data_IF_658946019506
#
_entry.id   IF_658946019506
#
_cell.length_a   1.000
_cell.length_b   1.000
_cell.length_c   1.000
_cell.angle_alpha   90.00
_cell.angle_beta   90.00
_cell.angle_gamma   90.00
#
_symmetry.space_group_name_H-M   'P 1'
#
loop_
_entity.id
_entity.type
_entity.pdbx_description
1 polymer ?
#
# COMPACT_ATOMS: atom_id res chain seq x y z
N UNK A 1 -9.60 0.26 -23.06
CA UNK A 1 -10.56 -0.21 -21.67
C UNK A 1 -11.64 -0.16 -21.32
N UNK A 2 -12.29 0.56 -21.86
CA UNK A 2 -13.89 0.14 -21.76
C UNK A 2 -14.91 0.93 -22.71
N UNK A 3 -16.03 0.31 -22.95
CA UNK A 3 -17.00 0.42 -23.80
C UNK A 3 -17.92 1.52 -23.35
N UNK A 4 -18.49 2.53 -23.42
CA UNK A 4 -18.99 3.22 -22.81
C UNK A 4 -20.57 3.42 -23.95
N UNK A 5 -21.87 3.06 -23.82
CA UNK A 5 -23.22 2.64 -24.48
C UNK A 5 -23.86 3.52 -23.96
N UNK A 6 -25.13 4.20 -24.53
CA UNK A 6 -25.88 4.94 -24.11
C UNK A 6 -27.17 4.98 -24.98
N UNK A 7 -27.96 5.04 -25.81
CA UNK A 7 -29.25 5.25 -27.22
C UNK A 7 -28.58 6.13 -27.59
N UNK A 8 -27.15 6.25 -28.56
CA UNK A 8 -26.82 6.97 -29.45
C UNK A 8 -27.96 7.05 -30.85
N UNK A 9 -28.75 6.72 -30.81
CA UNK A 9 -29.61 6.44 -32.21
C UNK A 9 -30.71 7.12 -31.56
N UNK A 10 -31.03 7.68 -30.69
CA UNK A 10 -32.48 7.52 -30.17
C UNK A 10 -33.46 8.19 -30.95
N UNK A 11 -33.06 9.44 -31.82
CA UNK A 11 -33.67 9.98 -32.77
C UNK A 11 -34.58 8.97 -34.05
N UNK A 12 -33.62 8.00 -34.23
CA UNK A 12 -33.79 6.69 -35.02
C UNK A 12 -35.34 6.26 -35.11
N UNK A 13 -35.34 5.94 -33.62
CA UNK A 13 -36.29 5.42 -32.89
C UNK A 13 -37.79 6.30 -32.37
N UNK A 14 -37.58 7.64 -33.08
CA UNK A 14 -38.42 8.63 -33.04
C UNK A 14 -38.62 9.35 -31.49
N UNK A 15 -37.54 9.14 -30.66
CA UNK A 15 -37.34 9.38 -29.31
C UNK A 15 -37.26 11.13 -29.13
N UNK A 16 -38.09 11.63 -28.19
CA UNK A 16 -37.43 13.04 -27.92
C UNK A 16 -35.83 13.49 -27.70
N UNK A 17 -35.58 12.42 -26.27
CA UNK A 17 -34.38 12.41 -25.87
C UNK A 17 -33.40 10.99 -26.17
N UNK A 18 -32.43 10.77 -25.58
CA UNK A 18 -31.58 9.33 -25.46
C UNK A 18 -31.83 8.89 -24.17
N UNK A 19 -32.43 9.85 -23.09
CA UNK A 19 -32.47 9.11 -21.63
C UNK A 19 -31.09 10.26 -21.25
N UNK A 20 -31.21 9.26 -19.40
CA UNK A 20 -30.03 10.07 -18.81
C UNK A 20 -29.03 8.85 -18.21
N UNK A 21 -29.08 7.53 -19.01
CA UNK A 21 -28.53 6.46 -18.60
C UNK A 21 -27.13 6.14 -19.57
N UNK A 22 -26.07 6.21 -18.61
CA UNK A 22 -25.18 5.76 -19.75
C UNK A 22 -24.30 4.31 -18.99
N UNK A 23 -23.68 3.00 -20.12
CA UNK A 23 -24.00 1.86 -19.47
C UNK A 23 -22.18 1.50 -19.56
N UNK A 24 -21.09 1.32 -18.73
CA UNK A 24 -20.25 0.79 -18.90
C UNK A 24 -19.69 -0.49 -18.66
N UNK A 25 -19.30 -1.07 -19.93
CA UNK A 25 -18.42 -2.59 -20.13
C UNK A 25 -17.12 -2.40 -20.06
N UNK A 26 -16.10 -3.54 -19.08
CA UNK A 26 -14.77 -2.79 -19.39
C UNK A 26 -13.96 -3.87 -20.39
N UNK A 27 -13.01 -3.43 -20.92
CA UNK A 27 -12.70 -4.91 -21.68
C UNK A 27 -11.02 -5.59 -20.85
N UNK A 28 -11.63 -7.00 -20.94
CA UNK A 28 -10.48 -7.83 -19.95
C UNK A 28 -10.82 -8.46 -19.03
N UNK A 29 -10.29 -9.93 -18.97
CA UNK A 29 -11.04 -10.59 -18.30
C UNK A 29 -11.16 -10.39 -16.78
N UNK A 30 -12.32 -10.86 -16.93
CA UNK A 30 -12.72 -10.71 -14.79
C UNK A 30 -12.84 -8.87 -14.47
N UNK A 31 -12.39 -7.87 -15.38
CA UNK A 31 -13.02 -6.62 -14.95
C UNK A 31 -14.01 -5.86 -14.73
N UNK A 32 -15.23 -7.35 -15.28
CA UNK A 32 -16.72 -7.27 -15.45
C UNK A 32 -17.29 -7.78 -14.17
N UNK A 33 -15.91 -8.06 -13.00
CA UNK A 33 -16.78 -9.44 -11.88
C UNK A 33 -17.42 -8.07 -11.04
N UNK A 34 -18.82 -8.24 -10.37
CA UNK A 34 -19.62 -8.01 -9.47
C UNK A 34 -18.41 -6.42 -8.49
N UNK A 35 -17.55 -8.14 -7.75
CA UNK A 35 -16.60 -7.19 -6.90
C UNK A 35 -15.95 -5.88 -7.27
N UNK A 36 -15.74 -6.23 -8.82
CA UNK A 36 -14.24 -5.16 -9.62
C UNK A 36 -15.18 -3.74 -9.44
N UNK A 37 -16.13 -4.04 -10.29
CA UNK A 37 -17.46 -3.27 -10.79
C UNK A 37 -18.12 -2.39 -9.28
N UNK A 38 -17.88 -3.03 -8.24
CA UNK A 38 -18.34 -2.11 -7.12
C UNK A 38 -17.07 -1.48 -6.61
N UNK A 39 -15.50 -1.64 -7.02
CA UNK A 39 -14.35 -0.87 -6.56
C UNK A 39 -14.42 0.00 -7.29
N UNK A 40 -15.01 -0.47 -8.57
CA UNK A 40 -14.83 1.04 -10.02
C UNK A 40 -15.83 2.16 -9.09
N UNK A 41 -17.02 1.46 -8.71
CA UNK A 41 -18.16 2.70 -8.47
C UNK A 41 -17.83 3.14 -7.29
N UNK A 42 -16.69 2.36 -6.20
CA UNK A 42 -16.04 3.47 -5.24
C UNK A 42 -14.78 4.11 -5.56
N UNK A 43 -14.75 4.12 -6.72
CA UNK A 43 -13.13 5.29 -7.21
C UNK A 43 -13.87 6.15 -7.60
N UNK A 44 -15.42 6.14 -8.41
CA UNK A 44 -16.07 7.08 -9.11
C UNK A 44 -16.85 8.06 -7.80
N UNK A 45 -17.58 7.34 -7.69
CA UNK A 45 -17.47 8.35 -5.94
C UNK A 45 -16.32 9.30 -5.33
N UNK A 46 -15.34 8.83 -5.30
CA UNK A 46 -14.33 9.84 -4.67
C UNK A 46 -14.07 10.83 -5.63
N UNK A 47 -14.13 10.36 -6.74
CA UNK A 47 -13.54 11.32 -7.61
C UNK A 47 -14.67 12.35 -7.97
N UNK A 48 -16.17 12.31 -7.59
CA UNK A 48 -16.95 12.77 -7.91
C UNK A 48 -16.81 13.91 -6.64
N UNK A 49 -16.64 13.51 -5.10
CA UNK A 49 -16.26 14.11 -3.52
C UNK A 49 -15.10 15.32 -4.13
N UNK A 50 -13.91 14.67 -4.99
CA UNK A 50 -13.12 15.31 -5.20
C UNK A 50 -12.91 16.59 -6.18
N UNK A 51 -14.32 16.51 -6.99
CA UNK A 51 -14.62 17.47 -8.18
C UNK A 51 -15.89 18.19 -7.28
N UNK A 52 -16.33 18.07 -6.18
CA UNK A 52 -17.66 18.92 -5.55
C UNK A 52 -18.41 18.29 -6.09
N UNK A 53 -18.94 17.60 -6.19
CA UNK A 53 -20.28 17.17 -6.85
C UNK A 53 -20.76 15.91 -6.36
N UNK A 54 -22.19 15.74 -6.13
CA UNK A 54 -23.06 14.99 -5.34
C UNK A 54 -23.10 13.44 -6.34
N UNK A 55 -22.64 12.48 -6.11
CA UNK A 55 -23.00 11.35 -6.80
C UNK A 55 -23.39 10.15 -5.62
N UNK A 56 -24.35 9.39 -6.02
CA UNK A 56 -24.69 8.19 -5.08
C UNK A 56 -24.46 6.85 -5.59
N UNK A 57 -24.11 6.14 -4.69
CA UNK A 57 -24.53 4.51 -4.88
C UNK A 57 -26.05 4.17 -4.63
N UNK A 58 -25.87 2.68 -5.74
CA UNK A 58 -27.56 2.40 -5.79
C UNK A 58 -28.08 2.41 -6.85
N UNK A 59 -29.25 1.63 -7.01
CA UNK A 59 -30.16 1.25 -8.09
C UNK A 59 -31.54 2.55 -7.56
N UNK A 60 -32.15 3.78 -8.54
CA UNK A 60 -33.11 4.34 -8.23
C UNK A 60 -33.84 4.37 -9.59
N UNK A 61 -35.05 4.78 -9.95
CA UNK A 61 -35.78 5.41 -11.15
C UNK A 61 -35.70 7.03 -11.09
N UNK A 62 -35.36 7.88 -9.79
CA UNK A 62 -35.55 8.93 -9.28
C UNK A 62 -34.41 10.18 -10.54
N UNK A 63 -34.39 11.48 -10.51
CA UNK A 63 -33.55 12.18 -11.86
C UNK A 63 -32.40 13.12 -10.53
N UNK A 64 -33.10 13.52 -9.62
CA UNK A 64 -32.72 14.63 -8.61
C UNK A 64 -31.02 14.69 -8.26
N UNK A 65 -30.51 13.28 -8.63
CA UNK A 65 -29.09 12.79 -8.26
C UNK A 65 -28.53 11.68 -9.01
N UNK A 66 -27.17 12.35 -9.51
CA UNK A 66 -26.94 11.50 -10.49
C UNK A 66 -26.27 10.40 -9.62
N UNK A 67 -26.90 8.76 -9.84
CA UNK A 67 -26.43 7.40 -9.55
C UNK A 67 -25.63 6.13 -10.18
N UNK A 68 -24.63 6.14 -9.54
CA UNK A 68 -23.94 4.48 -9.71
C UNK A 68 -23.89 3.45 -8.91
N UNK A 69 -24.62 2.51 -9.60
CA UNK A 69 -24.79 1.06 -9.44
C UNK A 69 -23.71 -0.19 -10.48
N UNK A 70 -23.67 -1.50 -9.58
CA UNK A 70 -23.59 -2.36 -10.55
C UNK A 70 -24.75 -3.21 -11.14
N UNK A 71 -24.98 -3.06 -12.51
CA UNK A 71 -25.77 -4.22 -12.87
C UNK A 71 -25.62 -5.37 -13.45
N UNK A 72 -26.32 -6.01 -13.00
CA UNK A 72 -26.32 -7.61 -13.39
C UNK A 72 -27.09 -7.63 -14.94
N UNK A 73 -26.27 -7.92 -15.96
CA UNK A 73 -26.89 -8.84 -16.90
C UNK A 73 -27.90 -9.64 -16.37
N UNK A 74 -29.46 -9.55 -16.74
CA UNK A 74 -30.47 -10.53 -16.73
C UNK A 74 -30.29 -11.47 -17.55
N UNK A 75 -29.20 -11.72 -18.25
CA UNK A 75 -28.91 -13.51 -18.98
C UNK A 75 -28.00 -14.06 -18.70
N UNK A 76 -28.21 -15.06 -19.02
CA UNK A 76 -27.61 -16.06 -17.98
C UNK A 76 -25.88 -15.95 -18.71
N UNK A 77 -24.92 -16.20 -18.69
CA UNK A 77 -22.83 -15.86 -18.46
C UNK A 77 -23.46 -14.79 -19.25
N UNK A 78 -23.45 -13.63 -19.16
CA UNK A 78 -23.33 -12.17 -19.23
C UNK A 78 -22.67 -11.60 -17.84
N UNK A 79 -21.50 -10.85 -17.85
CA UNK A 79 -20.92 -10.32 -17.00
C UNK A 79 -21.69 -8.90 -16.44
N UNK A 80 -21.56 -8.88 -15.59
CA UNK A 80 -22.12 -7.51 -14.85
C UNK A 80 -22.03 -5.97 -15.72
N UNK A 81 -22.26 -5.48 -15.30
CA UNK A 81 -21.79 -4.07 -16.33
C UNK A 81 -22.06 -2.13 -15.31
N UNK A 82 -21.62 -1.80 -15.41
CA UNK A 82 -22.42 -0.77 -14.68
C UNK A 82 -22.98 0.33 -15.53
N UNK A 83 -23.66 1.07 -14.43
CA UNK A 83 -24.72 1.75 -14.95
C UNK A 83 -24.42 2.96 -14.04
N UNK A 84 -24.84 4.06 -14.48
CA UNK A 84 -24.89 5.44 -14.07
C UNK A 84 -26.12 5.97 -14.98
N UNK A 85 -27.13 6.45 -13.94
CA UNK A 85 -28.18 7.41 -14.37
C UNK A 85 -27.80 8.78 -14.10
N UNK A 86 -27.69 9.38 -14.70
CA UNK A 86 -27.34 10.97 -14.86
C UNK A 86 -28.23 11.70 -14.44
N UNK A 87 -28.07 12.39 -13.54
CA UNK A 87 -28.83 13.62 -12.62
C UNK A 87 -29.48 14.83 -13.80
N UNK A 88 -30.42 15.35 -13.32
CA UNK A 88 -31.14 16.41 -14.11
C UNK A 88 -30.43 17.87 -14.09
N UNK A 89 -29.69 18.16 -13.31
CA UNK A 89 -28.70 19.75 -13.47
C UNK A 89 -27.78 19.48 -14.18
N UNK A 90 -27.88 20.36 -15.98
CA UNK A 90 -27.17 20.78 -16.56
C UNK A 90 -25.91 21.51 -16.20
N UNK A 91 -25.50 21.96 -15.50
CA UNK A 91 -24.73 22.85 -14.85
C UNK A 91 -23.61 21.62 -14.26
N UNK A 92 -23.99 20.32 -14.12
CA UNK A 92 -23.31 19.68 -13.50
C UNK A 92 -22.38 18.65 -14.15
N UNK A 93 -22.91 18.36 -15.16
CA UNK A 93 -22.85 17.01 -16.21
C UNK A 93 -21.22 16.92 -16.52
N UNK A 94 -20.74 18.24 -16.94
CA UNK A 94 -19.46 18.12 -16.97
C UNK A 94 -18.47 17.55 -15.60
N UNK A 95 -18.89 17.94 -15.16
CA UNK A 95 -18.31 17.65 -13.82
C UNK A 95 -18.16 16.70 -13.16
N UNK A 96 -19.77 15.89 -13.67
CA UNK A 96 -20.03 14.43 -13.56
C UNK A 96 -18.98 13.87 -14.07
N UNK A 97 -19.29 13.82 -15.69
CA UNK A 97 -17.66 13.35 -16.61
C UNK A 97 -16.93 13.13 -16.00
N UNK A 98 -16.03 14.49 -15.55
CA UNK A 98 -14.77 14.36 -15.16
C UNK A 98 -14.81 13.47 -13.72
N UNK A 99 -15.66 13.34 -12.97
CA UNK A 99 -15.75 11.88 -11.84
C UNK A 99 -15.89 11.00 -12.10
N UNK A 100 -16.62 10.60 -12.97
CA UNK A 100 -17.06 8.82 -13.84
C UNK A 100 -15.28 8.79 -14.57
N UNK A 101 -14.75 10.14 -15.33
CA UNK A 101 -14.28 9.34 -15.99
C UNK A 101 -12.60 9.12 -15.07
N UNK A 102 -12.44 10.19 -13.98
CA UNK A 102 -11.49 10.01 -13.23
C UNK A 102 -11.59 8.67 -12.67
N UNK A 103 -12.47 8.13 -11.54
CA UNK A 103 -12.65 7.37 -11.04
C UNK A 103 -12.36 5.91 -12.22
N UNK A 104 -13.00 5.65 -13.06
CA UNK A 104 -12.78 5.26 -14.31
C UNK A 104 -11.50 4.45 -14.65
N UNK A 105 -10.35 5.94 -15.22
CA UNK A 105 -9.22 5.40 -14.99
C UNK A 105 -8.68 5.22 -13.97
N UNK A 106 -8.87 5.62 -12.33
CA UNK A 106 -8.67 5.03 -11.45
C UNK A 106 -8.48 3.59 -11.46
N UNK A 107 -9.71 2.95 -11.28
CA UNK A 107 -10.40 1.42 -11.30
C UNK A 107 -9.06 0.74 -12.69
N UNK A 108 -9.20 1.18 -13.80
CA UNK A 108 -8.21 0.12 -15.04
C UNK A 108 -7.02 0.17 -15.03
N UNK A 109 -6.09 1.49 -14.07
CA UNK A 109 -5.08 1.45 -13.69
C UNK A 109 -4.69 0.18 -12.54
N UNK A 110 -5.88 0.52 -11.71
CA UNK A 110 -5.63 -0.76 -10.36
C UNK A 110 -5.45 -2.27 -11.11
N UNK A 111 -6.29 -2.87 -12.37
CA UNK A 111 -7.05 -3.98 -12.91
C UNK A 111 -5.53 -4.39 -14.08
N UNK A 112 -4.70 -3.62 -14.56
CA UNK A 112 -3.86 -4.46 -15.46
C UNK A 112 -2.47 -4.24 -14.98
N UNK A 113 -1.96 -5.67 -14.99
CA UNK A 113 -0.69 -5.78 -14.28
C UNK A 113 -0.01 -4.84 -15.01
N UNK A 114 1.02 -3.98 -13.92
CA UNK A 114 1.82 -3.16 -14.45
C UNK A 114 3.36 -4.14 -14.07
N UNK A 115 4.80 -4.21 -14.51
CA UNK A 115 5.54 -4.53 -13.92
C UNK A 115 7.22 -4.00 -14.61
N UNK A 116 7.34 -2.72 -13.75
CA UNK A 116 8.74 -2.14 -13.94
C UNK A 116 10.18 -2.99 -14.03
N UNK A 117 10.34 -2.94 -15.17
CA UNK A 117 11.38 -3.42 -16.00
C UNK A 117 12.55 -2.12 -15.77
N UNK A 118 13.36 -2.87 -14.93
CA UNK A 118 14.74 -1.95 -14.47
C UNK A 118 15.56 -2.34 -15.79
N UNK A 119 15.87 -3.40 -16.09
CA UNK A 119 16.71 -3.62 -17.33
C UNK A 119 16.45 -2.51 -18.62
N UNK A 120 15.15 -1.83 -18.97
CA UNK A 120 15.26 -1.00 -19.98
C UNK A 120 15.73 0.32 -19.51
N UNK A 121 16.41 0.90 -18.47
CA UNK A 121 17.03 1.77 -17.59
C UNK A 121 18.50 1.73 -17.66
N UNK A 122 18.98 0.50 -17.91
CA UNK A 122 20.42 0.28 -17.79
C UNK A 122 20.99 0.79 -19.16
N UNK A 123 20.75 1.54 -19.97
CA UNK A 123 21.47 2.50 -20.73
C UNK A 123 21.32 4.07 -20.91
N UNK A 124 20.15 4.51 -19.43
CA UNK A 124 19.96 5.78 -19.34
C UNK A 124 21.30 6.38 -18.45
N UNK A 125 21.84 7.33 -18.39
CA UNK A 125 23.03 7.97 -17.58
C UNK A 125 22.24 8.59 -16.30
N UNK A 126 21.13 8.68 -16.14
CA UNK A 126 20.01 8.78 -15.35
C UNK A 126 20.28 7.69 -13.85
N UNK A 127 20.15 6.62 -14.36
CA UNK A 127 20.50 5.08 -13.75
C UNK A 127 21.62 5.65 -12.73
N UNK A 128 22.47 5.08 -13.52
CA UNK A 128 23.62 5.54 -12.97
C UNK A 128 24.93 6.62 -11.82
N UNK A 129 23.39 7.82 -12.45
CA UNK A 129 23.84 8.67 -11.48
C UNK A 129 22.93 8.37 -10.06
N UNK A 130 21.99 7.75 -10.15
CA UNK A 130 20.76 7.13 -9.12
C UNK A 130 21.72 5.81 -8.32
N UNK A 131 22.11 5.05 -9.11
CA UNK A 131 23.18 3.99 -8.35
C UNK A 131 24.16 4.37 -7.49
N UNK A 132 25.17 5.48 -7.87
CA UNK A 132 26.28 5.87 -7.24
C UNK A 132 25.52 6.66 -5.81
N UNK A 133 24.48 7.72 -6.24
CA UNK A 133 23.76 7.60 -4.72
C UNK A 133 23.27 6.79 -4.18
N UNK A 134 22.80 5.75 -4.40
CA UNK A 134 22.41 4.95 -3.69
C UNK A 134 23.55 3.72 -2.93
N UNK A 135 24.61 3.97 -3.62
CA UNK A 135 25.53 2.98 -3.51
C UNK A 135 26.17 3.61 -1.72
N UNK A 136 26.21 5.31 -1.63
CA UNK A 136 26.35 5.72 -0.49
C UNK A 136 25.37 5.70 0.69
N UNK A 137 24.05 5.72 0.35
CA UNK A 137 22.96 5.03 1.61
C UNK A 137 23.42 3.44 1.43
N UNK A 138 23.43 2.44 0.56
CA UNK A 138 23.91 1.18 1.23
C UNK A 138 25.16 1.25 1.97
N UNK A 139 26.43 2.31 1.88
CA UNK A 139 27.39 2.18 2.38
C UNK A 139 27.13 2.48 4.42
N UNK A 140 26.02 3.62 3.93
CA UNK A 140 25.96 3.69 5.54
C UNK A 140 25.05 2.48 5.82
N UNK A 141 24.24 2.12 5.71
CA UNK A 141 22.88 1.46 5.62
C UNK A 141 23.87 -0.12 6.42
N UNK A 142 24.90 -0.58 5.85
CA UNK A 142 25.91 -1.52 6.33
C UNK A 142 26.89 -1.08 7.01
N UNK A 143 26.93 0.27 7.60
CA UNK A 143 27.93 0.14 8.71
C UNK A 143 26.85 0.63 10.17
N UNK A 144 25.97 1.52 9.53
CA UNK A 144 25.14 2.21 10.89
C UNK A 144 24.31 1.52 10.96
N UNK A 145 23.44 0.51 10.62
CA UNK A 145 22.46 -0.36 10.10
C UNK A 145 21.11 0.23 10.73
N UNK A 146 20.74 1.50 10.16
CA UNK A 146 19.68 2.36 9.85
C UNK A 146 20.16 3.56 8.99
N UNK A 147 19.15 3.71 8.22
CA UNK A 147 19.34 5.11 6.99
C UNK A 147 18.26 4.89 7.15
N UNK A 148 17.88 7.06 6.69
CA UNK A 148 16.56 7.70 6.81
C UNK A 148 17.32 8.35 5.49
N UNK A 149 16.13 8.07 4.48
CA UNK A 149 16.14 8.80 3.11
C UNK A 149 14.94 9.75 2.90
N UNK A 150 15.03 11.03 2.75
CA UNK A 150 14.60 12.33 2.54
C UNK A 150 13.63 11.42 0.98
N UNK A 151 12.15 11.67 1.08
CA UNK A 151 11.59 11.67 0.11
C UNK A 151 11.85 12.26 -1.07
N UNK A 152 12.25 13.39 -1.31
CA UNK A 152 12.76 14.93 -2.23
C UNK A 152 14.10 14.09 -3.13
N UNK A 153 15.16 13.08 -1.95
CA UNK A 153 16.35 12.28 -2.45
C UNK A 153 15.37 11.20 -3.09
N UNK A 154 14.65 10.76 -2.74
CA UNK A 154 14.17 9.17 -3.06
C UNK A 154 13.44 9.35 -4.57
N UNK A 155 12.57 10.30 -4.45
CA UNK A 155 11.48 10.59 -5.60
C UNK A 155 12.34 10.68 -7.33
N UNK A 156 13.79 10.89 -7.22
CA UNK A 156 14.41 10.95 -8.64
C UNK A 156 15.16 9.63 -8.90
N UNK A 157 15.27 9.22 -7.88
CA UNK A 157 15.89 7.74 -7.88
C UNK A 157 14.60 6.85 -7.74
N UNK A 158 13.63 6.95 -7.90
CA UNK A 158 12.85 5.83 -8.15
C UNK A 158 12.53 6.08 -9.66
N UNK A 159 12.08 7.31 -10.43
CA UNK A 159 12.21 8.01 -11.70
C UNK A 159 13.14 7.17 -12.40
N UNK A 160 14.34 7.10 -12.32
CA UNK A 160 15.91 6.44 -12.70
C UNK A 160 15.78 4.97 -12.42
N UNK A 161 14.92 4.22 -11.54
CA UNK A 161 14.53 3.13 -11.79
C UNK A 161 13.64 2.36 -12.92
N UNK A 162 12.81 3.97 -12.79
CA UNK A 162 11.80 3.21 -14.41
C UNK A 162 10.29 3.58 -13.40
N UNK A 163 9.97 4.26 -12.07
CA UNK A 163 8.70 4.28 -11.90
C UNK A 163 8.23 5.92 -12.79
N UNK A 164 6.85 5.39 -13.34
CA UNK A 164 5.93 6.43 -13.75
C UNK A 164 5.18 7.66 -13.29
N UNK A 165 5.47 8.85 -13.43
CA UNK A 165 5.10 10.06 -12.81
C UNK A 165 3.41 9.52 -12.37
N UNK A 166 2.71 9.47 -12.92
CA UNK A 166 1.80 9.14 -12.66
C UNK A 166 0.78 8.15 -11.57
N UNK A 167 1.99 7.28 -10.95
CA UNK A 167 2.02 6.62 -10.15
C UNK A 167 2.71 7.29 -8.53
N UNK A 168 3.23 8.21 -8.89
CA UNK A 168 3.51 8.62 -7.54
C UNK A 168 2.37 9.32 -6.67
N UNK A 169 1.39 10.03 -7.64
CA UNK A 169 -0.02 10.51 -7.05
C UNK A 169 -0.84 9.48 -7.00
N UNK A 170 -0.80 8.32 -7.30
CA UNK A 170 -2.08 7.22 -7.22
C UNK A 170 -1.44 6.55 -5.80
N UNK A 171 -0.28 6.65 -5.54
CA UNK A 171 0.36 6.00 -4.36
C UNK A 171 -0.09 6.69 -3.20
N UNK A 172 0.07 8.13 -3.15
CA UNK A 172 -0.83 8.85 -2.11
C UNK A 172 -2.14 8.45 -1.64
N UNK A 173 -2.67 7.98 -2.90
CA UNK A 173 -4.30 8.03 -2.45
C UNK A 173 -4.76 6.21 -2.26
N UNK A 174 -3.46 5.51 -2.47
CA UNK A 174 -3.90 4.16 -2.50
C UNK A 174 -4.34 4.16 -0.83
N UNK A 175 -3.81 4.56 0.19
CA UNK A 175 -4.71 3.81 1.47
C UNK A 175 -6.09 4.58 1.85
N UNK A 176 -6.85 4.91 0.74
CA UNK A 176 -8.39 5.13 0.84
C UNK A 176 -9.21 3.70 0.68
N UNK A 177 -8.53 2.83 -0.13
CA UNK A 177 -9.08 1.22 -0.57
C UNK A 177 -8.72 0.67 0.84
N UNK A 178 -8.33 1.07 1.82
CA UNK A 178 -7.42 -0.09 2.88
C UNK A 178 -9.45 -0.77 3.54
N UNK A 179 -8.89 -2.55 4.10
CA UNK A 179 -9.95 -2.41 4.79
C UNK A 179 -9.58 -2.62 6.29
N UNK A 180 -10.80 -3.16 6.96
CA UNK A 180 -10.44 -3.07 8.49
C UNK A 180 -9.26 -3.70 9.08
N UNK A 181 -8.15 -3.51 9.87
CA UNK A 181 -7.78 -3.91 11.27
C UNK A 181 -8.70 -5.29 11.82
N UNK A 182 -8.26 -6.74 11.72
CA UNK A 182 -8.75 -7.52 12.57
C UNK A 182 -8.61 -7.49 14.29
N UNK A 183 -7.80 -6.93 14.37
CA UNK A 183 -7.22 -6.88 15.76
C UNK A 183 -7.17 -5.35 16.50
N UNK A 184 -7.31 -4.15 15.58
CA UNK A 184 -7.45 -2.69 16.33
C UNK A 184 -8.75 -2.24 15.55
N UNK A 185 -8.68 -1.18 15.91
CA UNK A 185 -10.41 -0.21 16.19
C UNK A 185 -10.32 1.26 14.96
N UNK A 186 -8.64 1.27 15.51
CA UNK A 186 -8.22 2.39 15.22
C UNK A 186 -7.05 2.48 13.64
N UNK A 187 -7.44 1.45 13.42
CA UNK A 187 -6.24 1.07 11.74
C UNK A 187 -7.01 0.63 10.78
N UNK A 188 -6.91 1.04 9.52
CA UNK A 188 -7.28 0.31 8.38
C UNK A 188 -5.81 -0.15 7.47
N UNK A 189 -6.00 -1.28 6.95
CA UNK A 189 -5.00 -2.60 6.71
C UNK A 189 -4.84 -2.91 5.08
N UNK A 190 -3.97 -3.56 4.82
CA UNK A 190 -3.93 -4.22 3.49
C UNK A 190 -2.62 -4.88 3.95
N UNK A 191 -2.46 -5.96 3.73
CA UNK A 191 -0.92 -7.07 3.23
C UNK A 191 -0.86 -7.22 2.36
N UNK A 192 0.58 -7.67 1.51
CA UNK A 192 0.64 -8.76 0.86
C UNK A 192 2.43 -9.17 0.70
N UNK A 193 2.42 -10.41 0.40
CA UNK A 193 3.87 -11.08 0.60
C UNK A 193 4.42 -11.15 -0.77
N UNK A 194 5.57 -10.61 -0.61
CA UNK A 194 6.57 -10.67 -2.06
C UNK A 194 7.71 -11.40 -1.45
N UNK A 195 8.49 -12.14 -2.74
CA UNK A 195 9.44 -12.95 -2.46
C UNK A 195 11.11 -12.28 -3.93
N UNK A 196 11.21 -11.89 -2.50
CA UNK A 196 12.89 -11.11 -3.45
C UNK A 196 14.02 -12.80 -3.55
N UNK A 197 13.84 -12.80 -4.65
CA UNK A 197 14.80 -14.06 -5.43
C UNK A 197 15.53 -13.28 -6.21
N UNK A 198 17.00 -13.57 -5.38
CA UNK A 198 18.00 -12.77 -6.02
C UNK A 198 18.64 -13.91 -6.89
N UNK A 199 18.51 -15.16 -6.98
CA UNK A 199 19.24 -16.31 -7.66
C UNK A 199 18.36 -16.09 -9.39
N UNK A 200 17.27 -15.79 -9.28
CA UNK A 200 16.32 -15.52 -10.36
C UNK A 200 16.55 -14.04 -10.74
N UNK A 201 16.93 -13.11 -10.01
CA UNK A 201 17.19 -11.24 -10.06
C UNK A 201 15.45 -11.18 -10.18
N UNK A 202 14.87 -11.65 -9.58
CA UNK A 202 13.34 -11.17 -9.26
C UNK A 202 13.04 -10.85 -8.23
N UNK A 203 11.84 -9.64 -8.53
CA UNK A 203 11.01 -9.68 -6.72
C UNK A 203 9.84 -10.61 -7.50
N UNK A 204 8.94 -11.05 -7.04
CA UNK A 204 7.58 -11.72 -7.07
C UNK A 204 6.65 -11.87 -5.87
N UNK A 205 5.19 -11.94 -6.82
CA UNK A 205 4.04 -11.67 -5.25
C UNK A 205 3.73 -12.99 -5.32
N UNK A 206 3.81 -13.65 -3.95
CA UNK A 206 3.43 -14.57 -3.30
C UNK A 206 2.11 -14.59 -3.28
N UNK A 207 1.33 -16.04 -2.75
CA UNK A 207 0.01 -15.72 -2.33
C UNK A 207 0.31 -15.69 -0.55
N UNK A 208 -1.11 -14.92 -0.77
CA UNK A 208 -1.30 -13.97 0.91
C UNK A 208 -0.80 -15.22 1.75
N UNK A 209 -0.61 -14.56 3.04
CA UNK A 209 -0.23 -15.90 4.08
C UNK A 209 -0.74 -14.74 5.43
N UNK A 210 -1.56 -15.92 6.43
CA UNK A 210 -1.50 -14.94 7.99
C UNK A 210 0.05 -15.08 8.50
N UNK A 211 -0.21 -13.91 9.23
CA UNK A 211 0.66 -13.25 9.97
C UNK A 211 0.60 -13.30 11.15
N UNK A 212 1.86 -13.70 11.46
CA UNK A 212 2.01 -14.33 13.51
C UNK A 212 3.28 -13.24 13.32
N UNK A 213 2.88 -12.68 14.57
CA UNK A 213 4.44 -12.30 15.24
C UNK A 213 4.14 -12.72 17.16
N UNK A 214 5.35 -12.86 17.26
CA UNK A 214 5.53 -13.72 19.16
C UNK A 214 6.54 -13.08 19.86
N UNK A 215 6.04 -13.54 21.26
CA UNK A 215 6.88 -12.63 22.25
C UNK A 215 8.43 -13.28 21.92
N UNK A 216 8.99 -14.44 21.48
CA UNK A 216 10.34 -14.69 21.29
C UNK A 216 10.24 -14.01 19.83
N UNK A 217 10.09 -13.32 19.32
CA UNK A 217 10.24 -12.12 17.91
C UNK A 217 10.66 -10.40 18.64
N UNK A 218 10.76 -10.65 20.05
CA UNK A 218 10.21 -9.32 20.71
C UNK A 218 8.68 -8.76 20.06
N UNK A 219 7.46 -9.43 20.02
CA UNK A 219 6.49 -8.83 19.64
C UNK A 219 5.14 -9.22 21.20
N UNK A 220 5.11 -8.07 21.74
CA UNK A 220 4.69 -8.35 22.84
C UNK A 220 3.32 -7.28 23.38
N UNK A 221 1.90 -8.17 22.75
CA UNK A 221 0.66 -7.36 22.25
C UNK A 221 -0.19 -8.27 23.28
N UNK A 222 -1.53 -8.02 22.71
CA UNK A 222 -2.70 -8.92 23.46
C UNK A 222 -3.02 -10.23 22.68
N UNK A 223 -2.08 -10.06 21.01
CA UNK A 223 -2.53 -10.82 20.26
C UNK A 223 -1.33 -11.31 20.04
N UNK A 224 0.01 -11.69 20.53
CA UNK A 224 1.08 -12.10 20.34
C UNK A 224 0.76 -14.05 20.69
N UNK A 225 1.42 -14.47 19.35
CA UNK A 225 1.19 -15.58 18.79
C UNK A 225 -0.18 -16.07 17.74
N UNK A 226 -1.31 -15.42 18.04
CA UNK A 226 -2.27 -15.38 17.18
C UNK A 226 -1.92 -14.99 15.39
N UNK A 227 -2.55 -16.20 14.87
CA UNK A 227 -2.25 -15.76 13.36
C UNK A 227 -3.48 -15.31 13.01
N UNK A 228 -2.80 -13.78 12.04
CA UNK A 228 -3.77 -12.25 11.23
C UNK A 228 -4.34 -12.48 10.09
N UNK A 229 -5.27 -12.41 9.75
CA UNK A 229 -5.78 -12.40 8.65
C UNK A 229 -6.44 -10.95 8.13
N UNK A 230 -4.86 -10.32 7.82
CA UNK A 230 -5.81 -8.97 6.75
C UNK A 230 -5.93 -8.96 5.49
N UNK A 231 -6.95 -8.02 5.55
CA UNK A 231 -7.42 -7.83 3.82
C UNK A 231 -6.19 -7.45 3.27
N UNK A 232 -6.18 -8.32 1.63
CA UNK A 232 -5.37 -8.35 0.86
C UNK A 232 -4.72 -7.26 0.14
N UNK A 233 -3.39 -6.88 -0.14
CA UNK A 233 -3.15 -6.22 -1.05
C UNK A 233 -3.81 -6.56 -2.64
N UNK A 234 -4.22 -5.50 -3.39
CA UNK A 234 -4.70 -5.65 -4.68
C UNK A 234 -3.91 -4.66 -5.58
N UNK A 235 -4.15 -4.62 -7.21
CA UNK A 235 -3.48 -4.17 -8.20
C UNK A 235 -3.48 -2.74 -7.98
N UNK A 236 -4.10 -1.58 -7.22
CA UNK A 236 -3.85 -0.65 -7.06
C UNK A 236 -2.57 -0.31 -6.45
N UNK A 237 -2.13 -0.91 -5.43
CA UNK A 237 -0.67 -1.22 -4.68
C UNK A 237 0.14 -1.69 -5.37
N UNK A 238 0.20 -3.05 -5.73
CA UNK A 238 1.42 -3.99 -6.29
C UNK A 238 1.64 -3.25 -7.77
N UNK A 239 0.87 -2.80 -8.76
CA UNK A 239 1.09 -2.58 -9.56
C UNK A 239 1.46 -1.23 -9.77
N UNK A 240 1.51 -0.87 -8.82
CA UNK A 240 1.90 0.92 -9.07
C UNK A 240 4.16 0.95 -8.84
N UNK A 241 4.56 1.37 -10.01
CA UNK A 241 5.53 0.91 -10.29
C UNK A 241 6.15 1.72 -8.98
N UNK A 242 6.34 2.75 -8.19
CA UNK A 242 6.86 3.49 -7.21
C UNK A 242 6.74 2.78 -6.17
N UNK A 243 6.12 1.67 -5.99
CA UNK A 243 6.03 0.96 -4.89
C UNK A 243 7.41 -0.36 -5.48
N UNK A 244 6.61 -0.66 -6.44
CA UNK A 244 7.87 -1.91 -7.30
C UNK A 244 9.44 -1.40 -7.06
N UNK A 245 9.60 0.03 -7.51
CA UNK A 245 10.97 0.87 -7.07
C UNK A 245 11.48 0.97 -6.03
N UNK A 246 10.49 1.07 -5.11
CA UNK A 246 11.32 0.92 -3.18
C UNK A 246 11.27 -0.41 -3.24
N UNK A 247 10.71 -1.59 -3.62
CA UNK A 247 11.10 -2.68 -3.48
C UNK A 247 12.61 -2.72 -3.94
N UNK A 248 13.00 -2.55 -5.11
CA UNK A 248 14.34 -2.57 -5.53
C UNK A 248 15.01 -1.74 -5.10
N UNK A 249 14.69 -0.65 -4.74
CA UNK A 249 15.35 0.63 -4.07
C UNK A 249 16.35 -0.47 -2.45
N UNK A 250 15.08 -0.89 -2.20
CA UNK A 250 15.26 -1.82 -0.75
C UNK A 250 16.04 -3.06 -1.13
N UNK A 251 15.86 -3.77 -2.09
CA UNK A 251 16.58 -5.03 -2.25
C UNK A 251 18.00 -4.34 -2.39
N UNK A 252 17.82 -3.46 -3.27
CA UNK A 252 19.39 -2.91 -3.69
C UNK A 252 20.29 -3.02 -2.09
N UNK A 253 19.86 -1.97 -1.27
CA UNK A 253 20.72 -1.76 -0.29
C UNK A 253 20.95 -2.48 0.49
N UNK A 254 20.12 -3.49 0.66
CA UNK A 254 20.12 -4.47 1.74
C UNK A 254 20.83 -5.88 1.57
N UNK A 255 21.21 -6.24 -0.26
CA UNK A 255 21.61 -7.17 -0.54
C UNK A 255 22.64 -7.39 -0.06
N UNK A 256 23.10 -8.93 0.63
CA UNK A 256 24.49 -9.28 0.90
C UNK A 256 24.98 -8.58 2.50
N UNK A 257 23.94 -7.34 2.94
CA UNK A 257 24.18 -6.47 3.98
C UNK A 257 24.13 -8.22 5.36
N UNK A 258 25.19 -8.67 5.82
CA UNK A 258 25.07 -9.45 6.87
C UNK A 258 24.33 -8.60 8.29
N UNK A 259 23.03 -9.12 9.10
CA UNK A 259 22.59 -9.00 10.22
C UNK A 259 22.75 -10.15 11.19
N UNK A 260 22.06 -9.47 12.39
CA UNK A 260 22.00 -10.51 13.30
C UNK A 260 21.55 -11.47 12.93
N UNK A 261 21.70 -12.86 13.28
CA UNK A 261 20.37 -13.57 12.84
C UNK A 261 19.89 -13.82 14.30
N UNK A 262 17.84 -14.21 13.30
CA UNK A 262 17.18 -14.89 14.23
C UNK A 262 16.99 -16.12 14.29
N UNK A 263 16.71 -16.77 15.53
CA UNK A 263 16.23 -18.16 15.18
C UNK A 263 15.37 -18.72 14.59
N UNK A 264 15.73 -19.90 13.76
CA UNK A 264 14.60 -20.68 13.08
C UNK A 264 14.35 -20.06 12.15
N UNK A 265 15.18 -19.29 11.21
CA UNK A 265 15.29 -18.43 9.83
C UNK A 265 16.55 -19.47 9.29
N UNK A 266 15.95 -19.35 7.90
CA UNK A 266 17.56 -20.21 6.90
C UNK A 266 18.30 -19.13 6.76
N UNK A 267 19.64 -18.50 6.89
CA UNK A 267 20.29 -17.75 6.61
C UNK A 267 21.46 -18.38 5.84
N UNK A 268 20.87 -19.64 5.14
CA UNK A 268 21.96 -20.43 4.23
C UNK A 268 21.07 -20.01 2.66
N UNK A 269 19.79 -19.49 3.11
CA UNK A 269 19.28 -19.17 1.53
C UNK A 269 19.81 -17.41 1.31
N UNK A 270 19.85 -17.48 -0.11
CA UNK A 270 20.17 -16.08 -0.44
C UNK A 270 18.70 -14.96 -0.69
N UNK A 271 17.81 -15.80 -0.74
CA UNK A 271 16.17 -15.12 -1.26
C UNK A 271 15.93 -14.67 0.49
N UNK A 272 14.94 -13.89 0.37
CA UNK A 272 14.25 -13.06 1.29
C UNK A 272 12.55 -13.32 1.10
N UNK A 273 11.30 -13.17 2.17
CA UNK A 273 10.47 -12.86 2.32
C UNK A 273 10.02 -11.78 2.56
N UNK A 274 9.02 -10.81 2.39
CA UNK A 274 8.79 -9.69 2.20
C UNK A 274 7.25 -9.12 2.54
N UNK A 275 6.71 -9.18 3.52
CA UNK A 275 5.78 -8.80 3.79
C UNK A 275 5.55 -7.28 3.65
N UNK A 276 4.52 -6.97 2.93
CA UNK A 276 4.31 -5.52 2.52
C UNK A 276 3.37 -4.90 3.36
N UNK A 277 2.82 -4.17 4.09
CA UNK A 277 1.57 -3.96 4.89
C UNK A 277 1.19 -2.16 4.50
N UNK A 278 0.37 -1.87 3.76
CA UNK A 278 -0.61 -0.39 3.69
C UNK A 278 -1.02 -0.26 4.99
N UNK A 279 -0.78 1.05 5.90
CA UNK A 279 -1.69 0.88 6.80
C UNK A 279 -2.36 2.71 7.11
N UNK A 280 -3.37 2.89 7.41
CA UNK A 280 -3.60 4.00 8.07
C UNK A 280 -4.22 4.16 9.19
N UNK A 281 -3.56 4.49 10.34
CA UNK A 281 -3.93 4.61 11.53
C UNK A 281 -4.76 6.13 11.35
N UNK A 282 -5.50 6.11 12.69
CA UNK A 282 -6.19 7.47 12.68
C UNK A 282 -6.88 7.71 14.38
N UNK A 283 -6.96 8.94 15.00
CA UNK A 283 -7.76 9.29 15.44
C UNK A 283 -9.24 9.90 15.35
N UNK A 284 -9.97 9.83 16.30
CA UNK A 284 -10.91 10.10 16.00
C UNK A 284 -12.01 10.47 17.48
N UNK A 285 -12.91 11.27 17.76
CA UNK A 285 -13.69 11.31 19.27
C UNK A 285 -12.85 10.78 19.95
N UNK A 286 -13.02 8.93 20.62
CA UNK A 286 -12.79 8.41 21.73
C UNK A 286 -11.28 7.67 21.62
N UNK A 287 -11.39 7.66 20.11
CA UNK A 287 -10.12 6.42 19.47
C UNK A 287 -8.39 7.22 19.51
N UNK A 288 -7.83 6.93 19.76
CA UNK A 288 -6.76 7.53 19.50
C UNK A 288 -5.58 6.43 18.82
N UNK A 289 -5.04 6.67 17.72
CA UNK A 289 -4.71 6.13 17.06
C UNK A 289 -3.08 6.05 17.45
N UNK A 290 -2.52 4.41 18.13
CA UNK A 290 -1.34 3.95 18.29
C UNK A 290 -0.90 2.81 17.55
N UNK A 291 0.25 3.79 16.56
CA UNK A 291 0.54 2.81 15.70
C UNK A 291 1.44 1.60 15.78
N UNK A 292 2.18 1.97 17.56
CA UNK A 292 2.80 0.50 18.05
C UNK A 292 2.45 0.81 19.27
N UNK A 293 1.08 0.11 18.99
CA UNK A 293 0.14 -0.50 20.57
C UNK A 293 0.95 -0.86 22.15
N UNK A 294 1.81 -1.84 21.55
CA UNK A 294 2.64 -2.50 22.25
C UNK A 294 4.23 -2.20 22.84
N UNK A 295 4.52 -0.66 22.50
CA UNK A 295 5.32 0.02 22.76
C UNK A 295 6.82 0.05 22.45
N UNK A 296 7.51 0.01 23.18
CA UNK A 296 9.17 -0.68 22.14
C UNK A 296 8.85 -1.93 22.23
N UNK A 297 9.42 -2.49 20.56
CA UNK A 297 9.14 -3.41 20.31
C UNK A 297 10.02 -3.88 18.67
N UNK A 298 10.22 -5.39 18.22
CA UNK A 298 10.72 -5.63 17.08
C UNK A 298 9.60 -5.86 16.24
N UNK A 299 9.76 -6.05 14.44
CA UNK A 299 9.23 -6.47 13.64
C UNK A 299 9.18 -7.64 13.84
N UNK A 300 9.83 -8.69 14.15
CA UNK A 300 10.08 -9.86 13.68
C UNK A 300 10.55 -10.21 12.42
N UNK A 301 11.60 -9.37 11.97
CA UNK A 301 12.40 -8.92 9.91
C UNK A 301 13.78 -8.77 10.56
N UNK A 302 14.62 -9.02 9.86
CA UNK A 302 16.21 -9.06 9.22
C UNK A 302 16.25 -7.47 9.11
N UNK A 303 15.31 -6.50 8.01
CA UNK A 303 15.42 -5.31 7.52
C UNK A 303 14.07 -4.92 7.63
N UNK A 304 13.79 -4.05 8.57
CA UNK A 304 12.39 -2.85 8.72
C UNK A 304 12.53 -1.93 7.41
N UNK A 305 11.65 -1.74 6.68
CA UNK A 305 11.52 -0.08 5.72
C UNK A 305 9.69 0.27 6.15
N UNK A 306 10.47 1.18 6.20
CA UNK A 306 8.55 2.61 6.65
C UNK A 306 8.76 3.18 5.75
N UNK A 307 7.79 3.78 5.33
CA UNK A 307 7.59 4.65 3.86
C UNK A 307 6.67 5.28 4.30
N UNK A 308 6.41 6.53 3.91
CA UNK A 308 5.08 7.63 4.58
C UNK A 308 4.42 7.96 3.28
N UNK A 309 2.82 7.88 3.24
CA UNK A 309 2.53 8.32 1.89
C UNK A 309 1.65 9.48 1.57
N UNK A 310 1.62 9.84 3.62
CA UNK A 310 0.99 10.59 3.78
C UNK A 310 -0.13 11.24 5.11
N UNK A 311 -0.30 12.51 5.21
CA UNK A 311 -1.25 12.93 6.94
C UNK A 311 -2.17 13.61 6.32
N UNK A 312 -3.41 13.94 7.34
CA UNK A 312 -4.13 14.71 7.38
C UNK A 312 -4.59 15.21 8.54
N UNK A 313 -4.78 16.62 9.39
CA UNK A 313 -4.93 17.11 10.75
C UNK A 313 -4.15 16.50 11.66
N UNK A 314 -3.03 15.87 11.36
CA UNK A 314 -2.04 15.52 12.32
C UNK A 314 -1.01 16.47 12.81
N UNK A 315 -1.11 16.73 14.26
CA UNK A 315 0.11 17.35 14.98
C UNK A 315 1.55 17.33 14.60
N UNK A 316 2.40 17.97 14.60
CA UNK A 316 3.81 18.19 14.26
C UNK A 316 4.58 17.34 15.54
N UNK A 317 3.84 16.85 16.48
CA UNK A 317 4.88 15.85 17.52
C UNK A 317 4.08 14.79 17.24
N UNK A 318 3.85 14.03 16.61
CA UNK A 318 2.79 12.78 16.56
C UNK A 318 3.73 11.89 15.37
N UNK A 319 3.68 10.21 15.43
CA UNK A 319 4.42 9.61 14.44
C UNK A 319 5.70 10.09 14.33
N UNK A 320 6.49 10.36 15.83
CA UNK A 320 8.15 10.41 16.07
C UNK A 320 8.71 8.57 16.22
N UNK A 321 9.51 7.95 15.29
CA UNK A 321 10.05 6.78 15.29
C UNK A 321 11.49 7.32 16.52
N UNK A 322 11.40 6.23 17.34
CA UNK A 322 12.69 6.10 18.11
C UNK A 322 13.15 4.58 18.26
N UNK A 323 14.43 4.44 17.65
CA UNK A 323 15.26 3.68 17.37
C UNK A 323 16.46 3.29 18.51
N UNK A 324 15.87 2.40 19.13
CA UNK A 324 16.49 1.75 20.70
C UNK A 324 17.50 0.78 20.55
N UNK A 325 18.30 0.74 22.10
CA UNK A 325 19.13 -0.47 22.20
C UNK A 325 18.39 -1.81 22.51
N UNK A 326 18.95 -2.56 21.70
CA UNK A 326 18.49 -4.02 21.91
C UNK A 326 18.31 -4.14 23.63
N UNK A 327 18.62 -3.60 24.26
CA UNK A 327 19.02 -3.70 25.80
C UNK A 327 17.98 -3.16 26.48
N UNK A 328 16.93 -2.68 25.89
CA UNK A 328 15.56 -2.00 26.24
C UNK A 328 14.49 -2.92 26.46
N UNK A 329 13.93 -2.56 27.11
CA UNK A 329 12.43 -3.66 27.92
C UNK A 329 11.44 -3.56 26.79
N UNK A 330 11.25 -4.64 26.24
CA UNK A 330 10.07 -5.18 24.87
C UNK A 330 8.71 -5.05 25.64
N UNK A 331 7.96 -4.13 25.20
CA UNK A 331 6.52 -3.39 25.97
C UNK A 331 6.32 -2.74 26.77
N UNK A 332 7.46 -1.65 26.81
CA UNK A 332 7.24 -0.79 27.32
C UNK A 332 6.22 0.67 26.73
N UNK A 333 5.45 1.80 26.92
CA UNK A 333 4.98 2.52 26.53
C UNK A 333 6.48 2.99 26.21
N UNK A 334 6.18 4.01 24.99
CA UNK A 334 7.75 5.04 24.36
C UNK A 334 8.07 6.15 25.62
N UNK A 335 7.35 6.52 25.91
CA UNK A 335 7.26 7.71 26.90
C UNK A 335 8.31 6.97 28.32
N UNK A 336 8.21 5.59 28.32
CA UNK A 336 8.86 4.94 29.55
C UNK A 336 10.02 4.48 29.16
N UNK A 337 10.18 4.48 27.64
CA UNK A 337 11.83 4.12 27.45
C UNK A 337 12.89 5.20 28.43
N UNK A 338 14.00 4.51 28.55
CA UNK A 338 15.28 4.80 28.60
C UNK A 338 15.66 5.90 27.92
N UNK A 339 15.87 7.21 28.38
CA UNK A 339 16.74 8.29 27.62
C UNK A 339 17.88 7.85 26.92
N UNK A 340 19.20 7.16 27.88
CA UNK A 340 19.82 6.64 27.34
C UNK A 340 20.26 5.30 26.20
N UNK A 341 19.18 4.62 26.27
CA UNK A 341 18.96 3.44 25.22
C UNK A 341 18.36 4.16 23.85
N UNK A 342 18.10 5.76 23.59
CA UNK A 342 17.66 5.97 22.18
C UNK A 342 18.95 6.54 21.71
N UNK A 343 18.86 5.27 20.62
CA UNK A 343 19.84 5.77 19.67
C UNK A 343 19.78 6.97 18.55
N UNK A 344 18.63 6.43 18.11
CA UNK A 344 18.49 7.36 17.15
C UNK A 344 16.92 8.28 17.18
N UNK A 345 16.18 9.50 17.02
CA UNK A 345 15.25 9.67 16.50
C UNK A 345 14.67 10.28 15.07
N UNK A 346 13.27 9.70 14.61
CA UNK A 346 13.20 9.92 13.11
C UNK A 346 11.64 10.48 13.22
N UNK A 347 11.59 11.34 12.40
CA UNK A 347 10.23 11.56 11.85
C UNK A 347 9.62 11.46 10.61
N UNK A 348 8.73 10.67 9.60
CA UNK A 348 8.27 10.58 8.56
C UNK A 348 7.16 11.86 8.58
N UNK A 349 7.76 13.19 7.18
CA UNK A 349 7.44 14.91 7.12
C UNK A 349 6.42 14.81 5.98
N UNK A 350 7.45 13.63 5.10
CA UNK A 350 7.19 13.76 3.48
C UNK A 350 6.67 13.19 2.40
N UNK A 351 6.07 13.01 1.87
CA UNK A 351 6.03 12.13 0.78
C UNK A 351 6.99 11.16 0.30
N UNK A 352 7.06 9.58 0.79
CA UNK A 352 8.39 8.84 0.64
C UNK A 352 9.21 8.93 1.48
N UNK A 353 9.41 9.45 2.29
CA UNK A 353 10.44 10.23 3.42
C UNK A 353 10.13 8.38 4.09
N UNK A 354 11.68 7.79 3.98
CA UNK A 354 11.22 6.27 4.36
C UNK A 354 12.84 5.72 5.06
N UNK A 355 12.36 5.44 6.26
CA UNK A 355 13.79 4.63 7.34
C UNK A 355 14.14 3.38 6.92
N UNK A 356 14.65 2.72 6.73
CA UNK A 356 15.25 1.66 6.87
C UNK A 356 16.37 0.85 7.86
N UNK A 357 16.03 -0.07 8.54
CA UNK A 357 17.06 -0.46 9.77
C UNK A 357 16.85 -1.93 10.00
N UNK A 358 18.27 -2.18 10.26
CA UNK A 358 18.36 -3.89 11.01
C UNK A 358 17.42 -4.48 12.32
N UNK A 359 16.11 -5.10 12.08
CA UNK A 359 15.43 -5.08 12.81
C UNK A 359 15.63 -6.15 14.04
N UNK A 360 16.72 -6.85 13.71
CA UNK A 360 16.89 -7.75 14.81
C UNK A 360 18.01 -7.19 15.56
N UNK A 361 18.74 -5.98 15.15
CA UNK A 361 19.63 -5.43 16.18
C UNK A 361 19.24 -4.45 16.78
N UNK A 362 17.76 -3.39 16.45
CA UNK A 362 17.29 -2.51 17.69
C UNK A 362 16.05 -3.00 17.55
N UNK A 363 15.78 -2.05 18.63
CA UNK A 363 14.25 -2.05 18.79
C UNK A 363 13.60 -0.53 18.48
N UNK A 364 12.67 -0.54 17.92
CA UNK A 364 11.62 0.86 17.84
C UNK A 364 10.50 0.91 18.77
N UNK A 365 10.04 1.87 18.93
CA UNK A 365 8.90 2.51 19.04
C UNK A 365 8.28 4.01 18.70
N UNK A 366 6.80 4.38 18.84
CA UNK A 366 6.44 5.71 17.80
C UNK A 366 5.45 6.25 19.19
N UNK A 367 5.78 7.90 18.63
CA UNK A 367 4.36 8.53 19.50
C UNK A 367 3.21 7.91 18.63
N UNK A 368 2.27 8.33 19.26
CA UNK A 368 1.01 7.99 18.72
C UNK A 368 0.68 9.56 17.83
N UNK A 369 -0.50 9.03 17.18
CA UNK A 369 -1.50 9.84 15.89
C UNK A 369 -2.26 10.71 16.78
N UNK A 370 -1.49 11.89 16.90
CA UNK A 370 -2.53 13.54 17.33
C UNK A 370 -3.27 14.57 16.59
N UNK A 371 -4.39 14.70 16.57
CA UNK A 371 -5.30 16.02 15.90
C UNK A 371 -4.80 16.89 16.47
N UNK A 372 -4.53 17.68 15.08
CA UNK A 372 -4.48 19.23 15.54
C UNK A 372 -5.59 20.23 15.55
N UNK A 373 -6.73 19.89 14.91
CA UNK A 373 -8.01 20.34 15.12
C UNK A 373 -9.10 19.30 15.41
N UNK A 374 -9.35 19.23 16.38
CA UNK A 374 -9.44 18.01 18.17
C UNK A 374 -11.15 17.31 17.16
N UNK A 375 -11.83 18.63 17.01
CA UNK A 375 -12.85 18.30 16.04
C UNK A 375 -12.98 17.21 14.81
N UNK A 376 -12.16 17.15 13.92
CA UNK A 376 -11.62 16.66 12.61
C UNK A 376 -10.53 15.37 13.05
N UNK A 377 -11.27 14.17 11.95
CA UNK A 377 -10.13 12.86 12.11
C UNK A 377 -8.53 13.35 11.48
N UNK A 378 -7.71 13.08 12.75
CA UNK A 378 -6.01 12.75 12.31
C UNK A 378 -6.14 11.73 11.56
N UNK A 379 -4.89 11.28 10.44
CA UNK A 379 -4.49 10.28 9.67
C UNK A 379 -2.97 10.56 9.33
N UNK A 380 -2.49 8.89 9.43
CA UNK A 380 -1.19 8.96 9.04
C UNK A 380 -1.67 7.65 7.93
N UNK A 381 -0.10 7.36 7.04
CA UNK A 381 -0.72 6.68 5.84
C UNK A 381 0.99 5.90 5.88
N UNK A 382 1.17 5.01 6.20
CA UNK A 382 2.34 4.36 5.67
C UNK A 382 2.30 3.09 5.01
N UNK A 383 3.89 3.03 4.41
CA UNK A 383 4.12 1.25 3.77
C UNK A 383 5.09 0.66 5.04
N UNK A 384 5.00 -0.63 5.43
CA UNK A 384 5.85 -0.87 5.94
C UNK A 384 5.71 -2.17 5.50
N UNK A 385 7.37 -2.36 4.96
CA UNK A 385 8.13 -3.23 4.70
C UNK A 385 9.26 -4.76 5.49
N UNK A 386 8.34 -5.80 5.97
CA UNK A 386 8.91 -6.37 7.19
C UNK A 386 9.22 -7.37 5.96
N UNK A 387 10.93 -7.31 5.95
CA UNK A 387 11.94 -8.17 5.01
C UNK A 387 12.56 -9.16 6.29
N UNK A 388 12.48 -10.75 5.75
CA UNK A 388 13.41 -11.63 6.52
C UNK A 388 13.55 -13.29 5.59
N UNK A 389 15.22 -13.69 6.12
CA UNK A 389 15.30 -15.06 5.77
C UNK A 389 13.84 -15.98 5.90
N UNK A 390 13.39 -16.80 4.72
CA UNK A 390 12.45 -17.96 4.94
C UNK A 390 12.46 -18.78 6.37
N UNK A 391 11.22 -18.98 7.01
CA UNK A 391 11.07 -20.00 8.24
C UNK A 391 11.54 -21.26 8.04
N UNK A 392 12.44 -21.85 8.97
CA UNK A 392 12.72 -22.91 9.18
C UNK A 392 11.51 -23.83 10.12
N UNK A 393 11.58 -25.60 10.30
CA UNK A 393 11.01 -26.06 11.25
C UNK A 393 11.34 -25.05 12.76
N UNK A 394 10.25 -25.13 13.34
CA UNK A 394 10.32 -25.13 14.79
C UNK A 394 10.32 -23.49 15.06
N UNK A 395 9.77 -23.38 13.79
CA UNK A 395 9.91 -21.31 14.18
C UNK A 395 8.83 -21.25 15.21
N UNK A 396 9.11 -20.47 16.30
CA UNK A 396 7.59 -19.60 17.03
C UNK A 396 6.14 -19.40 16.66
N UNK A 397 6.07 -18.70 15.06
CA UNK A 397 4.85 -19.35 14.63
C UNK A 397 4.12 -20.25 14.40
N UNK A 398 4.91 -21.12 14.46
CA UNK A 398 4.32 -22.40 14.39
C UNK A 398 4.54 -23.53 13.07
N UNK A 399 4.31 -22.47 11.88
CA UNK A 399 4.49 -22.35 10.66
C UNK A 399 5.66 -22.24 9.55
N UNK A 400 5.97 -23.06 8.49
CA UNK A 400 6.93 -22.98 7.41
C UNK A 400 6.25 -21.53 6.94
N UNK A 401 7.18 -21.18 5.56
CA UNK A 401 6.33 -20.15 4.91
C UNK A 401 5.77 -21.27 3.25
N UNK A 402 4.55 -20.81 3.15
CA UNK A 402 4.36 -21.34 1.48
C UNK A 402 4.91 -20.53 0.38
N UNK A 403 5.98 -21.03 -0.75
CA UNK A 403 7.04 -20.63 -1.26
C UNK A 403 6.42 -20.53 -2.86
N UNK A 404 4.52 -20.27 -2.88
CA UNK A 404 3.91 -20.39 -4.21
C UNK A 404 3.59 -18.64 -4.54
N UNK A 405 3.69 -19.05 -6.20
CA UNK A 405 3.37 -17.34 -6.52
C UNK A 405 1.88 -17.25 -6.39
N UNK A 406 1.63 -15.77 -6.51
CA UNK A 406 -0.04 -15.88 -6.30
C UNK A 406 -0.79 -16.08 -8.14
N UNK A 407 -1.67 -16.54 -7.96
CA UNK A 407 -2.00 -17.09 -9.46
C UNK A 407 -2.93 -15.56 -10.11
N UNK A 408 -3.72 -15.49 -9.29
CA UNK A 408 -4.65 -14.57 -9.54
C UNK A 408 -3.78 -12.94 -9.67
N UNK A 409 -3.07 -12.43 -9.00
CA UNK A 409 -2.61 -11.30 -9.05
C UNK A 409 -0.77 -11.23 -9.03
N UNK A 410 -0.69 -12.08 -10.67
CA UNK A 410 0.77 -12.03 -10.42
C UNK A 410 1.81 -10.75 -10.67
N UNK A 411 2.94 -10.67 -9.97
CA UNK A 411 3.78 -9.72 -10.23
C UNK A 411 5.07 -10.26 -10.23
N UNK A 412 5.70 -9.57 -11.59
CA UNK A 412 7.27 -9.96 -11.64
C UNK A 412 7.92 -8.79 -11.69
N UNK A 413 8.50 -8.51 -11.08
CA UNK A 413 9.71 -7.17 -11.37
C UNK A 413 11.30 -7.81 -11.68
N UNK A 414 11.91 -7.61 -12.93
CA UNK A 414 13.78 -7.78 -12.62
C UNK A 414 14.49 -7.32 -12.16
N UNK A 415 15.32 -7.87 -11.32
CA UNK A 415 16.49 -6.58 -10.79
C UNK A 415 17.62 -7.25 -11.68
N UNK A 416 18.54 -6.24 -11.64
CA UNK A 416 20.19 -6.24 -12.42
C UNK A 416 21.16 -6.74 -10.99
N UNK A 417 21.00 -7.15 -9.86
CA UNK A 417 21.87 -7.63 -9.29
C UNK A 417 22.74 -8.33 -8.68
#
# INVERSE_FOLDING_TARGET
>A
MAEVTFPHHWRDYRWRHGGNVVTVRFHGEGLNKRSNLERCCDDILRAAEEEGVQMVKGASLGFSTTRIFVADAFFENTDPFLRISVGVQSEDIETVARAVLSGIKRYCMSAVPVNLDVGQRLYDAKFYKAMASMLEVRARYAKDRVVFMEGEWLVPILKALGAREEDFDALQQVSHHLGKDPTVDYRTIRNGLFYFNFENKAIQRFQKQRFTLTVQENYKRHDSGLPRDFPEVRGDLQYNTVLQALMVAKAFIMNKVDVEPRDHLDYSSPNFLCNVFNIRTFTEKNILGEPTLEGVHADGADHTMTTFLGCTNMRSDSGITFIHDQKEITGIPATEAQPSLIKHRFQHRHFLDSLLFADNEAKHSLTSVFQEDVSKRATRDMLLFLTRKPKLAGHSSGSVDAMEPHKTLPMNVPLWL
#
